data_IF_266847209377
#
_entry.id   IF_266847209377
#
_cell.length_a   1.000
_cell.length_b   1.000
_cell.length_c   1.000
_cell.angle_alpha   90.00
_cell.angle_beta   90.00
_cell.angle_gamma   90.00
#
_symmetry.space_group_name_H-M   'P 1'
#
loop_
_entity.id
_entity.type
_entity.pdbx_description
1 polymer ?
#
# COMPACT_ATOMS: atom_id res chain seq x y z
N UNK A 1 -18.90 5.78 -2.27
CA UNK A 1 -18.45 3.95 -2.14
C UNK A 1 -18.56 3.60 -0.87
N UNK A 2 -18.81 4.51 -0.07
CA UNK A 2 -19.65 4.18 1.26
C UNK A 2 -20.88 3.88 1.37
N UNK A 3 -22.03 3.46 2.61
CA UNK A 3 -23.53 3.84 2.34
C UNK A 3 -23.75 5.65 2.94
N UNK A 4 -22.94 6.35 3.49
CA UNK A 4 -22.79 7.89 3.43
C UNK A 4 -23.21 8.45 4.76
N UNK A 5 -23.49 7.20 5.62
CA UNK A 5 -23.51 7.62 6.80
C UNK A 5 -22.06 7.49 7.54
N UNK A 6 -21.14 7.38 7.02
CA UNK A 6 -19.66 7.57 7.40
C UNK A 6 -19.27 9.44 7.42
N UNK A 7 -18.50 9.01 8.86
CA UNK A 7 -18.22 10.66 9.49
C UNK A 7 -16.45 10.06 9.65
N UNK A 8 -16.01 11.76 8.92
CA UNK A 8 -14.62 12.03 9.07
C UNK A 8 -14.27 13.34 8.91
N UNK A 9 -13.40 14.04 9.82
CA UNK A 9 -12.46 15.02 9.75
C UNK A 9 -12.26 15.45 8.43
N UNK A 10 -12.56 16.73 8.15
CA UNK A 10 -11.93 17.01 6.79
C UNK A 10 -10.49 17.76 7.34
N UNK A 11 -9.58 16.65 6.33
CA UNK A 11 -8.18 17.31 6.62
C UNK A 11 -8.03 18.83 6.39
N UNK A 12 -6.73 19.29 6.39
CA UNK A 12 -6.52 20.75 5.97
C UNK A 12 -5.76 20.30 5.03
N UNK A 13 -5.44 21.08 4.16
CA UNK A 13 -3.95 21.36 2.81
C UNK A 13 -2.84 21.29 3.42
N UNK A 14 -1.70 20.33 3.35
CA UNK A 14 -0.84 20.52 4.25
C UNK A 14 0.88 20.38 2.50
N UNK A 15 1.53 20.33 2.84
CA UNK A 15 2.60 20.00 1.73
C UNK A 15 3.15 18.65 1.91
N UNK A 16 3.78 17.80 1.51
CA UNK A 16 4.11 16.70 0.98
C UNK A 16 5.13 16.67 1.09
N UNK A 17 6.40 15.74 2.34
CA UNK A 17 7.48 15.59 1.52
C UNK A 17 7.35 14.82 0.68
N UNK A 18 8.70 14.90 0.20
CA UNK A 18 9.30 13.22 -0.40
C UNK A 18 11.08 13.89 -1.43
N UNK A 19 11.49 12.46 -1.11
CA UNK A 19 12.74 12.11 -1.64
C UNK A 19 12.97 11.44 -2.89
N UNK A 20 13.59 11.66 -3.76
CA UNK A 20 13.90 11.37 -4.90
C UNK A 20 14.83 9.85 -4.88
N UNK A 21 14.81 8.81 -4.79
CA UNK A 21 15.88 7.55 -4.47
C UNK A 21 16.31 6.69 -6.04
N UNK A 22 17.63 6.63 -6.36
CA UNK A 22 18.12 6.02 -7.26
C UNK A 22 18.78 4.81 -6.84
N UNK A 23 19.74 4.30 -7.97
CA UNK A 23 20.82 3.54 -7.47
C UNK A 23 21.88 4.07 -8.10
N UNK A 24 23.00 4.11 -7.67
CA UNK A 24 24.50 4.06 -7.74
C UNK A 24 25.12 3.44 -8.09
N UNK A 25 25.96 2.91 -9.24
CA UNK A 25 26.37 1.82 -9.74
C UNK A 25 27.69 1.24 -8.89
N UNK A 26 28.54 2.33 -8.56
CA UNK A 26 29.73 2.62 -7.98
C UNK A 26 29.98 2.31 -6.89
N UNK A 27 28.79 2.57 -6.22
CA UNK A 27 28.73 2.66 -4.61
C UNK A 27 29.00 1.70 -4.05
N UNK A 28 29.78 1.13 -2.69
CA UNK A 28 30.08 0.16 -1.79
C UNK A 28 28.60 0.40 -0.52
N UNK A 29 28.13 -0.83 -0.27
CA UNK A 29 27.32 -1.02 1.09
C UNK A 29 27.46 -0.11 2.40
N UNK A 30 28.82 0.13 2.48
CA UNK A 30 29.72 1.11 4.06
C UNK A 30 29.45 2.79 2.85
N UNK A 31 29.10 2.56 1.78
CA UNK A 31 29.44 4.47 1.03
C UNK A 31 28.28 5.20 2.23
N UNK A 32 28.62 6.11 2.45
CA UNK A 32 27.28 7.19 3.06
C UNK A 32 26.37 8.00 2.10
N UNK A 33 25.10 8.51 2.08
CA UNK A 33 24.36 8.76 1.32
C UNK A 33 25.36 10.49 1.17
N UNK A 34 25.69 11.07 0.30
CA UNK A 34 26.47 11.92 -0.08
C UNK A 34 26.03 13.18 0.38
N UNK A 35 26.56 14.19 1.29
CA UNK A 35 25.78 15.47 1.64
C UNK A 35 25.53 16.47 0.46
N UNK A 36 24.99 16.68 -0.43
CA UNK A 36 25.30 17.75 -1.03
C UNK A 36 23.58 18.00 -1.67
N UNK A 37 23.02 19.40 -2.43
CA UNK A 37 22.24 19.76 -2.54
C UNK A 37 21.52 19.06 -3.31
N UNK A 38 19.70 18.61 -3.39
CA UNK A 38 18.53 17.61 -3.71
C UNK A 38 18.78 17.64 -5.70
N UNK A 39 19.11 19.24 -6.17
CA UNK A 39 18.99 19.15 -7.55
C UNK A 39 19.95 18.47 -8.56
N UNK A 40 21.36 18.55 -7.56
CA UNK A 40 22.52 17.70 -7.77
C UNK A 40 22.48 16.40 -7.72
N UNK A 41 21.81 15.75 -6.91
CA UNK A 41 21.36 14.37 -6.80
C UNK A 41 20.48 13.83 -7.60
N UNK A 42 19.67 14.76 -7.96
CA UNK A 42 18.33 14.19 -8.72
C UNK A 42 19.04 14.38 -10.54
N UNK A 43 20.05 15.33 -10.87
CA UNK A 43 20.61 15.59 -12.15
C UNK A 43 21.56 14.28 -12.12
N UNK A 44 22.75 13.92 -10.80
CA UNK A 44 23.42 12.79 -10.86
C UNK A 44 22.27 11.43 -11.47
N UNK A 45 21.59 11.32 -10.54
CA UNK A 45 20.40 9.61 -10.69
C UNK A 45 19.85 9.63 -12.26
N UNK A 46 19.65 10.77 -12.76
CA UNK A 46 19.09 10.61 -13.97
C UNK A 46 20.15 10.63 -14.90
N UNK A 47 21.13 11.00 -14.76
CA UNK A 47 22.28 10.27 -15.50
C UNK A 47 23.08 9.13 -15.53
N UNK A 48 22.50 8.51 -13.84
CA UNK A 48 23.23 7.22 -13.73
C UNK A 48 23.14 5.49 -14.65
N UNK A 49 24.09 5.27 -15.35
CA UNK A 49 24.06 3.86 -15.60
C UNK A 49 23.47 2.89 -15.22
N UNK A 50 22.95 2.81 -13.95
CA UNK A 50 21.71 2.00 -13.42
C UNK A 50 20.47 2.41 -13.96
N UNK A 51 20.26 3.35 -14.38
CA UNK A 51 18.94 3.89 -15.25
C UNK A 51 18.66 3.63 -15.97
N UNK A 52 17.80 1.97 -16.36
CA UNK A 52 18.37 1.56 -17.80
C UNK A 52 16.55 1.22 -18.19
N UNK A 53 15.75 2.04 -16.96
CA UNK A 53 14.18 2.45 -17.19
C UNK A 53 13.52 3.62 -17.03
N UNK A 54 12.41 3.61 -17.56
CA UNK A 54 11.90 5.15 -17.51
C UNK A 54 10.68 5.09 -16.02
N UNK A 55 10.53 3.49 -15.42
CA UNK A 55 10.38 3.21 -14.27
C UNK A 55 10.49 4.14 -13.17
N UNK A 56 9.13 4.34 -13.10
CA UNK A 56 9.23 5.50 -11.56
C UNK A 56 8.35 4.76 -10.77
N UNK A 57 8.69 4.40 -9.51
CA UNK A 57 7.69 4.00 -8.45
C UNK A 57 7.33 4.84 -7.43
N UNK A 58 6.12 5.34 -7.24
CA UNK A 58 5.87 6.09 -6.22
C UNK A 58 5.31 5.28 -4.91
N UNK A 59 6.28 5.33 -4.02
CA UNK A 59 6.67 4.20 -2.76
C UNK A 59 6.06 5.22 -1.83
N UNK A 60 4.96 4.14 -0.75
CA UNK A 60 4.44 4.88 0.30
C UNK A 60 4.51 3.49 1.05
N UNK A 61 5.39 4.01 2.08
CA UNK A 61 5.77 3.42 3.47
C UNK A 61 5.18 2.62 4.45
N UNK A 62 5.62 1.82 5.24
CA UNK A 62 4.35 1.26 6.04
C UNK A 62 4.37 1.89 7.56
N UNK A 63 4.37 1.09 8.55
CA UNK A 63 4.41 2.03 10.43
C UNK A 63 3.25 2.04 10.53
N UNK A 64 1.91 1.30 10.16
CA UNK A 64 0.32 1.15 10.77
C UNK A 64 0.29 2.67 10.83
N UNK A 65 0.32 3.84 9.60
CA UNK A 65 0.02 5.45 9.60
C UNK A 65 0.30 5.89 10.06
N UNK A 66 1.34 5.32 11.66
CA UNK A 66 1.72 6.19 13.06
C UNK A 66 3.30 6.38 12.98
N UNK A 67 4.03 5.27 12.36
CA UNK A 67 5.48 5.68 12.47
C UNK A 67 6.06 5.66 10.97
N UNK A 68 7.43 5.25 10.83
CA UNK A 68 8.40 5.61 9.80
C UNK A 68 8.68 6.83 9.03
N UNK A 69 9.21 6.70 8.16
CA UNK A 69 9.02 7.88 6.87
C UNK A 69 10.37 7.30 6.27
N UNK A 70 10.76 8.65 5.73
CA UNK A 70 11.89 8.44 4.45
C UNK A 70 12.93 7.62 4.78
N UNK A 71 13.80 8.34 6.64
CA UNK A 71 14.75 7.26 6.77
C UNK A 71 14.55 6.01 7.31
N UNK A 72 12.73 5.28 7.28
CA UNK A 72 13.02 4.08 7.70
C UNK A 72 12.91 3.27 6.37
N UNK A 73 12.52 3.51 5.22
CA UNK A 73 12.59 2.89 3.79
C UNK A 73 13.43 3.35 2.59
N UNK A 74 14.13 4.45 3.27
CA UNK A 74 15.60 4.83 1.91
C UNK A 74 15.96 3.41 1.73
N UNK A 75 16.54 2.91 2.22
CA UNK A 75 17.60 1.75 2.08
C UNK A 75 16.07 0.73 0.71
N UNK A 76 15.52 0.54 1.29
CA UNK A 76 14.32 -0.14 0.46
C UNK A 76 14.01 0.64 -0.95
N UNK A 77 13.52 1.77 -0.70
CA UNK A 77 13.74 2.50 -1.75
C UNK A 77 15.03 2.72 -3.20
N UNK A 78 15.97 2.44 -2.33
CA UNK A 78 17.03 2.10 -3.35
C UNK A 78 17.60 0.22 -3.97
N UNK A 79 16.41 0.01 -2.99
CA UNK A 79 16.53 -1.67 -3.74
C UNK A 79 15.81 -2.00 -5.07
N UNK A 80 14.07 -1.14 -4.86
CA UNK A 80 13.33 -1.17 -5.64
C UNK A 80 13.94 -0.70 -6.94
N UNK A 81 14.46 0.89 -6.89
CA UNK A 81 14.94 1.73 -7.88
C UNK A 81 16.26 0.45 -8.48
N UNK A 82 17.03 0.29 -8.14
CA UNK A 82 18.00 -1.01 -9.02
C UNK A 82 17.43 -2.15 -9.66
N UNK A 83 16.36 -2.49 -8.87
CA UNK A 83 15.51 -3.91 -8.81
C UNK A 83 14.62 -3.60 -10.29
N UNK A 84 14.32 -2.39 -10.67
CA UNK A 84 13.11 -2.05 -11.75
C UNK A 84 13.98 -1.14 -12.37
N UNK A 85 15.23 -0.99 -12.79
CA UNK A 85 16.17 0.00 -13.31
C UNK A 85 15.61 1.41 -13.47
N UNK A 86 15.18 2.03 -12.32
CA UNK A 86 14.43 2.81 -12.66
C UNK A 86 14.82 4.02 -11.39
N UNK A 87 13.42 4.81 -10.91
CA UNK A 87 13.76 5.65 -9.72
C UNK A 87 12.10 5.30 -9.02
N UNK A 88 12.56 5.45 -7.82
CA UNK A 88 11.51 5.60 -6.73
C UNK A 88 11.10 7.12 -6.00
N UNK A 89 9.91 7.72 -6.18
CA UNK A 89 9.49 8.81 -5.45
C UNK A 89 9.16 8.12 -4.07
N UNK A 90 9.89 8.37 -3.01
CA UNK A 90 9.32 7.77 -1.63
C UNK A 90 8.97 9.01 -0.84
N UNK A 91 7.53 8.89 -0.27
CA UNK A 91 6.86 10.14 0.37
C UNK A 91 7.06 9.97 1.70
N UNK A 92 6.28 11.27 2.22
CA UNK A 92 6.63 11.46 3.88
C UNK A 92 5.01 11.73 4.02
N UNK A 93 3.52 10.75 3.56
CA UNK A 93 2.30 11.09 3.90
C UNK A 93 2.23 11.68 4.87
N UNK A 94 1.53 12.35 5.96
CA UNK A 94 1.42 13.08 7.03
C UNK A 94 0.48 11.28 8.19
N UNK A 95 0.64 11.57 9.18
CA UNK A 95 0.59 10.34 9.98
C UNK A 95 -0.21 10.94 11.10
N UNK A 96 -1.02 9.47 11.82
CA UNK A 96 -1.90 9.82 12.74
C UNK A 96 -1.12 10.05 14.31
N UNK A 97 -1.51 10.53 14.84
CA UNK A 97 -2.74 11.12 15.17
C UNK A 97 -3.11 12.57 15.24
N UNK A 98 -2.05 13.04 14.56
CA UNK A 98 -2.18 14.55 13.97
C UNK A 98 -2.99 14.46 12.67
N UNK A 99 -2.62 13.41 11.69
CA UNK A 99 -3.69 13.29 10.47
C UNK A 99 -4.37 11.97 10.43
N UNK A 100 -5.55 11.83 10.32
CA UNK A 100 -6.47 10.68 10.15
C UNK A 100 -6.67 10.82 8.87
N UNK A 101 -7.70 9.12 8.31
CA UNK A 101 -8.24 9.16 7.23
C UNK A 101 -9.13 10.52 7.14
N UNK A 102 -9.03 11.03 5.62
CA UNK A 102 -8.60 10.86 4.36
C UNK A 102 -7.74 11.29 4.33
N UNK A 103 -6.32 11.76 5.38
CA UNK A 103 -5.36 12.81 5.36
C UNK A 103 -4.48 12.16 4.34
N UNK A 104 -3.83 11.04 4.56
CA UNK A 104 -3.12 9.99 3.94
C UNK A 104 -3.27 9.98 2.53
N UNK A 105 -4.90 9.68 2.16
CA UNK A 105 -5.10 9.29 0.93
C UNK A 105 -4.99 10.46 -0.11
N UNK A 106 -5.48 11.49 0.67
CA UNK A 106 -4.81 12.61 -0.14
C UNK A 106 -4.09 13.15 -0.33
N UNK A 107 -2.70 12.76 0.45
CA UNK A 107 -0.96 13.00 0.45
C UNK A 107 -0.77 12.74 -0.50
N UNK A 108 -1.27 11.06 -0.42
CA UNK A 108 -0.65 10.43 -1.48
C UNK A 108 -1.14 10.76 -3.51
N UNK A 109 -2.76 10.68 -3.33
CA UNK A 109 -3.08 11.35 -4.44
C UNK A 109 -2.39 12.85 -5.29
N UNK A 110 -1.97 14.05 -4.17
CA UNK A 110 -1.23 14.77 -4.60
C UNK A 110 0.03 14.33 -5.24
N UNK A 111 0.99 13.46 -4.18
CA UNK A 111 2.29 12.88 -4.72
C UNK A 111 2.07 12.30 -6.33
N UNK A 112 0.96 11.96 -6.58
CA UNK A 112 0.66 11.33 -8.01
C UNK A 112 0.50 12.30 -8.79
N UNK A 113 -0.53 13.57 -8.89
CA UNK A 113 -0.85 14.72 -9.27
C UNK A 113 0.84 14.97 -9.48
N UNK A 114 1.37 15.36 -8.39
CA UNK A 114 2.68 16.34 -8.65
C UNK A 114 3.45 15.13 -9.59
N UNK A 115 3.92 13.64 -9.46
CA UNK A 115 4.52 13.07 -10.72
C UNK A 115 3.66 13.24 -12.39
N UNK A 116 2.43 14.10 -12.27
CA UNK A 116 2.10 14.00 -13.56
C UNK A 116 2.11 15.41 -14.42
N UNK A 117 2.43 16.29 -13.36
CA UNK A 117 2.14 17.50 -13.36
C UNK A 117 2.52 18.30 -12.65
N UNK A 118 4.04 18.51 -12.75
CA UNK A 118 4.86 19.00 -11.54
C UNK A 118 4.90 20.33 -11.92
N UNK A 119 4.92 21.43 -10.96
CA UNK A 119 4.76 22.65 -11.01
C UNK A 119 6.00 23.63 -11.50
N UNK A 120 5.74 24.40 -11.84
CA UNK A 120 7.28 25.29 -12.30
C UNK A 120 8.39 24.83 -11.15
N UNK A 121 9.54 24.70 -12.12
CA UNK A 121 10.46 24.69 -10.59
C UNK A 121 10.90 23.51 -10.15
N UNK A 122 9.54 22.67 -10.16
CA UNK A 122 10.47 21.30 -9.68
C UNK A 122 11.49 20.67 -10.52
N UNK A 123 11.85 19.78 -9.54
CA UNK A 123 12.92 18.93 -9.70
C UNK A 123 13.29 18.14 -11.57
N UNK A 124 11.77 17.40 -11.55
CA UNK A 124 11.67 16.55 -12.77
C UNK A 124 10.58 17.07 -13.84
N UNK A 125 10.68 16.45 -15.18
CA UNK A 125 9.39 17.00 -16.13
C UNK A 125 8.33 16.04 -15.66
N UNK A 126 7.41 16.17 -16.49
CA UNK A 126 5.72 15.33 -16.57
C UNK A 126 6.56 13.76 -16.44
N UNK A 127 5.99 13.01 -15.39
CA UNK A 127 5.62 11.14 -16.08
C UNK A 127 4.88 10.64 -16.47
N UNK A 128 5.10 10.35 -17.69
CA UNK A 128 3.98 9.55 -17.91
C UNK A 128 3.44 8.31 -17.22
N UNK A 129 1.83 8.55 -17.19
CA UNK A 129 0.77 7.37 -16.32
C UNK A 129 1.63 6.13 -16.84
N UNK A 130 2.30 5.77 -17.91
CA UNK A 130 2.04 4.01 -17.88
C UNK A 130 3.96 4.19 -17.28
N UNK A 131 4.40 5.22 -17.04
CA UNK A 131 5.86 4.66 -16.33
C UNK A 131 5.48 4.99 -14.66
N UNK A 132 4.65 4.79 -14.19
CA UNK A 132 4.01 5.57 -12.89
C UNK A 132 3.70 3.56 -12.63
N UNK A 133 4.14 3.07 -11.23
CA UNK A 133 4.11 2.11 -10.71
C UNK A 133 3.90 2.26 -9.02
N UNK A 134 2.37 2.28 -8.40
CA UNK A 134 2.25 2.48 -6.97
C UNK A 134 2.56 1.04 -6.41
N UNK A 135 3.35 1.26 -5.17
CA UNK A 135 3.72 0.46 -4.66
C UNK A 135 4.09 1.13 -2.73
N UNK A 136 4.55 -0.32 -2.21
CA UNK A 136 3.90 -0.11 -0.42
C UNK A 136 4.04 -1.01 -0.11
N UNK A 137 4.33 -1.20 1.28
CA UNK A 137 4.19 -2.05 2.58
C UNK A 137 3.32 -2.21 3.48
N UNK A 138 2.53 -3.07 4.14
CA UNK A 138 1.58 -2.71 5.41
C UNK A 138 0.68 -1.88 5.15
N UNK A 139 0.70 -0.92 6.04
CA UNK A 139 0.13 0.41 5.93
C UNK A 139 0.65 1.23 4.76
N UNK A 140 1.58 1.37 3.82
CA UNK A 140 1.53 1.82 2.52
C UNK A 140 0.68 0.82 1.16
N UNK A 141 0.82 -0.18 1.64
CA UNK A 141 0.15 -1.42 0.76
C UNK A 141 -1.07 -1.01 0.94
N UNK A 142 -1.82 -0.66 1.62
CA UNK A 142 -3.39 -0.47 1.93
C UNK A 142 -3.69 1.13 1.27
N UNK A 143 -2.48 2.04 1.52
CA UNK A 143 -2.55 3.51 0.61
C UNK A 143 -2.75 3.06 -0.64
N UNK A 144 -1.70 2.53 -1.12
CA UNK A 144 -1.71 1.78 -2.61
C UNK A 144 -2.58 1.38 -3.15
N UNK A 145 -3.56 0.39 -2.11
CA UNK A 145 -4.98 -0.11 -2.86
C UNK A 145 -5.80 1.00 -2.94
N UNK A 146 -5.63 1.88 -1.80
CA UNK A 146 -6.88 2.73 -1.90
C UNK A 146 -6.82 3.56 -2.47
N UNK A 147 -5.84 4.41 -3.01
CA UNK A 147 -5.69 5.28 -3.93
C UNK A 147 -6.59 4.54 -5.52
N UNK A 148 -5.76 2.99 -5.64
CA UNK A 148 -6.45 2.59 -6.97
C UNK A 148 -7.68 2.53 -6.43
N UNK A 149 -8.24 2.22 -5.61
CA UNK A 149 -9.84 2.21 -5.45
C UNK A 149 -10.42 3.49 -5.82
N UNK A 150 -9.86 4.40 -5.33
CA UNK A 150 -10.22 6.13 -5.44
C UNK A 150 -10.28 6.05 -6.83
N UNK A 151 -9.25 5.70 -8.11
CA UNK A 151 -9.06 6.02 -9.44
C UNK A 151 -9.97 5.16 -9.83
N UNK A 152 -10.49 4.23 -9.90
CA UNK A 152 -11.24 3.19 -10.63
C UNK A 152 -12.39 3.92 -10.16
N UNK A 153 -13.01 4.63 -9.02
CA UNK A 153 -14.11 4.83 -8.93
C UNK A 153 -14.00 6.26 -9.40
N UNK A 154 -13.14 6.72 -9.88
CA UNK A 154 -13.42 8.16 -10.58
C UNK A 154 -13.18 8.02 -12.40
N UNK A 155 -12.91 6.95 -12.52
CA UNK A 155 -12.94 6.85 -13.72
C UNK A 155 -14.10 5.75 -14.16
N UNK A 156 -14.83 5.52 -13.33
CA UNK A 156 -16.15 4.42 -13.15
C UNK A 156 -17.21 5.85 -13.59
N UNK A 157 -17.23 6.97 -13.05
CA UNK A 157 -18.04 8.34 -12.67
C UNK A 157 -17.66 9.73 -13.19
N UNK A 158 -16.24 9.02 -14.29
CA UNK A 158 -16.05 10.11 -15.48
C UNK A 158 -17.21 10.71 -16.24
N UNK A 159 -17.21 11.90 -16.60
CA UNK A 159 -18.50 12.26 -17.84
C UNK A 159 -18.70 11.33 -18.99
N UNK A 160 -19.09 11.19 -19.52
CA UNK A 160 -19.57 10.41 -21.07
C UNK A 160 -18.80 11.23 -22.44
N UNK A 161 -17.74 10.07 -22.54
CA UNK A 161 -16.73 10.21 -23.71
C UNK A 161 -15.76 10.93 -23.29
N UNK A 162 -15.37 11.26 -21.85
CA UNK A 162 -13.94 11.92 -21.43
C UNK A 162 -13.49 10.61 -21.12
N UNK A 163 -12.20 10.22 -21.77
CA UNK A 163 -10.78 9.60 -21.31
C UNK A 163 -10.50 9.29 -20.08
N UNK A 164 -10.45 10.37 -19.09
CA UNK A 164 -10.09 10.16 -17.88
C UNK A 164 -10.56 11.32 -17.40
N UNK A 165 -11.08 10.84 -15.59
CA UNK A 165 -11.66 11.54 -15.06
C UNK A 165 -10.92 13.09 -14.54
N UNK A 166 -10.86 14.27 -14.10
CA UNK A 166 -10.50 15.79 -13.99
C UNK A 166 -10.62 15.54 -12.61
N UNK A 167 -9.18 16.72 -12.31
CA UNK A 167 -9.19 17.74 -11.20
C UNK A 167 -8.82 18.79 -11.17
N UNK A 168 -9.44 19.96 -10.45
CA UNK A 168 -8.10 21.22 -9.90
C UNK A 168 -6.90 20.69 -9.62
N UNK A 169 -6.35 21.20 -9.87
CA UNK A 169 -4.48 20.88 -9.49
C UNK A 169 -3.97 22.41 -9.57
N UNK A 170 -3.53 23.28 -9.47
CA UNK A 170 -2.85 24.61 -9.00
C UNK A 170 -3.72 25.13 -9.84
N UNK A 171 -4.79 25.54 -9.76
CA UNK A 171 -5.51 26.40 -10.56
C UNK A 171 -5.87 25.65 -12.00
N UNK A 172 -5.62 24.85 -12.20
CA UNK A 172 -5.56 24.04 -13.99
C UNK A 172 -6.63 23.16 -13.77
N UNK A 173 -7.31 22.81 -14.73
CA UNK A 173 -7.96 21.81 -14.89
C UNK A 173 -6.94 20.30 -15.60
N UNK A 174 -6.54 19.18 -15.15
CA UNK A 174 -6.01 18.15 -14.90
C UNK A 174 -6.64 16.81 -15.45
N UNK A 175 -5.92 15.80 -15.95
CA UNK A 175 -6.84 14.87 -16.01
C UNK A 175 -6.57 13.48 -14.63
N UNK A 176 -6.83 12.61 -14.73
CA UNK A 176 -6.34 11.90 -13.24
C UNK A 176 -6.65 10.37 -13.82
N UNK A 177 -5.45 9.99 -14.76
CA UNK A 177 -5.34 8.58 -15.51
C UNK A 177 -4.99 7.78 -14.19
N UNK A 178 -5.09 5.96 -14.95
CA UNK A 178 -4.50 5.26 -13.71
C UNK A 178 -3.22 5.13 -14.40
N UNK A 179 -2.32 4.41 -13.23
CA UNK A 179 -0.85 4.19 -13.09
C UNK A 179 -0.51 2.89 -13.99
N UNK A 180 0.36 2.63 -14.39
CA UNK A 180 1.04 1.26 -15.25
C UNK A 180 0.56 0.29 -14.80
N UNK A 181 0.34 -0.03 -12.94
CA UNK A 181 0.47 -0.94 -12.40
C UNK A 181 0.33 -0.90 -10.62
N UNK A 182 0.11 -1.78 -9.93
CA UNK A 182 0.21 -1.33 -8.14
C UNK A 182 1.30 -2.94 -8.26
N UNK A 183 1.96 -2.86 -6.72
CA UNK A 183 2.78 -3.81 -5.96
C UNK A 183 2.66 -3.67 -4.04
N UNK A 184 2.26 -4.79 -3.61
CA UNK A 184 1.87 -4.28 -1.94
C UNK A 184 3.00 -5.55 -1.46
N UNK A 185 3.67 -5.20 -0.91
CA UNK A 185 4.07 -6.56 0.27
C UNK A 185 3.63 -6.22 1.60
N UNK A 186 2.87 -7.54 1.86
CA UNK A 186 1.70 -7.62 3.13
C UNK A 186 1.14 -6.30 3.57
N UNK A 187 0.42 -6.08 2.58
CA UNK A 187 -0.63 -4.86 2.40
C UNK A 187 -2.29 -5.37 3.50
N UNK A 188 -1.57 -4.30 4.44
CA UNK A 188 -3.33 -4.43 5.41
C UNK A 188 -4.34 -3.79 4.97
N UNK A 189 -5.20 -4.75 4.35
CA UNK A 189 -6.74 -4.00 3.67
C UNK A 189 -7.59 -4.58 4.25
N UNK A 190 -7.50 -5.15 5.70
CA UNK A 190 -8.56 -5.12 6.39
C UNK A 190 -8.31 -4.77 7.87
N UNK A 191 -8.83 -3.19 8.01
CA UNK A 191 -8.10 -2.08 9.32
C UNK A 191 -9.20 -3.14 10.21
N UNK A 192 -9.97 -3.97 10.20
CA UNK A 192 -10.87 -4.76 11.48
C UNK A 192 -10.13 -5.70 11.82
N UNK A 193 -9.49 -6.15 10.96
CA UNK A 193 -8.24 -7.47 11.56
C UNK A 193 -9.56 -9.08 11.71
N UNK A 194 -10.13 -9.12 10.76
CA UNK A 194 -11.51 -9.79 11.04
C UNK A 194 -10.91 -11.49 10.58
N UNK A 195 -10.11 -11.16 9.77
CA UNK A 195 -9.39 -12.51 8.94
C UNK A 195 -9.05 -13.54 9.64
N UNK A 196 -9.12 -14.92 9.67
CA UNK A 196 -8.79 -16.34 10.37
C UNK A 196 -7.28 -15.93 10.95
N UNK A 197 -6.47 -15.55 9.74
CA UNK A 197 -4.67 -15.32 9.83
C UNK A 197 -4.01 -14.82 10.71
N UNK A 198 -5.11 -13.80 11.31
CA UNK A 198 -5.29 -12.71 12.62
C UNK A 198 -5.13 -13.59 13.66
N UNK A 199 -5.90 -14.46 13.84
CA UNK A 199 -5.41 -15.29 15.14
C UNK A 199 -4.46 -16.70 14.95
N UNK A 200 -4.69 -17.08 13.90
CA UNK A 200 -3.89 -18.50 13.44
C UNK A 200 -2.46 -18.43 13.39
N UNK A 201 -2.30 -17.45 12.70
CA UNK A 201 -0.61 -16.62 12.24
C UNK A 201 0.26 -16.10 13.37
N UNK A 202 -0.92 -15.08 14.46
CA UNK A 202 -0.01 -14.54 15.44
C UNK A 202 0.79 -15.06 15.85
N UNK A 203 0.79 -16.54 16.45
CA UNK A 203 2.21 -17.06 17.24
C UNK A 203 3.20 -17.26 16.10
N UNK A 204 2.93 -16.93 15.12
CA UNK A 204 4.21 -17.02 14.08
C UNK A 204 4.74 -15.56 13.72
N UNK A 205 3.92 -14.05 14.38
CA UNK A 205 4.55 -13.18 13.75
C UNK A 205 5.06 -11.66 15.14
N UNK A 206 5.51 -11.13 14.41
CA UNK A 206 6.41 -10.50 15.42
C UNK A 206 4.90 -9.12 15.77
N UNK A 207 4.17 -9.24 14.63
CA UNK A 207 2.66 -7.96 14.95
C UNK A 207 2.15 -8.86 16.19
N UNK A 208 1.91 -8.06 16.92
CA UNK A 208 1.34 -8.27 18.49
C UNK A 208 -0.42 -7.84 18.08
N UNK A 209 -1.04 -8.59 17.97
CA UNK A 209 -2.49 -8.42 17.39
C UNK A 209 -3.38 -8.04 19.02
N UNK A 210 -3.57 -6.78 19.04
CA UNK A 210 -4.12 -6.35 20.26
C UNK A 210 -6.03 -6.77 20.10
N UNK A 211 -6.57 -7.12 21.05
CA UNK A 211 -7.77 -7.08 20.76
C UNK A 211 -8.52 -5.82 20.53
N UNK A 212 -9.49 -6.26 19.99
CA UNK A 212 -10.03 -4.89 18.89
C UNK A 212 -11.28 -4.42 18.83
N UNK A 213 -12.40 -5.10 20.21
CA UNK A 213 -13.58 -4.87 20.51
C UNK A 213 -13.85 -3.38 20.94
N UNK A 214 -12.44 -3.12 21.58
CA UNK A 214 -12.54 -2.04 22.38
C UNK A 214 -12.35 -0.71 21.47
N UNK A 215 -13.49 0.33 21.43
CA UNK A 215 -13.01 2.11 20.44
C UNK A 215 -12.18 2.69 21.22
N UNK A 216 -12.68 2.69 22.80
CA UNK A 216 -12.87 3.93 23.88
C UNK A 216 -11.52 4.16 24.16
N UNK A 217 -10.80 2.90 25.05
CA UNK A 217 -9.93 3.06 26.20
C UNK A 217 -8.70 2.41 25.29
N UNK A 218 -8.69 2.05 24.17
CA UNK A 218 -7.47 1.13 23.37
C UNK A 218 -6.56 2.51 22.87
N UNK A 219 -6.94 3.77 22.89
CA UNK A 219 -6.73 4.78 22.04
C UNK A 219 -6.78 5.97 23.35
N UNK A 220 -5.94 6.70 24.20
CA UNK A 220 -5.32 7.49 25.34
C UNK A 220 -6.66 9.45 24.09
N UNK A 221 -7.40 9.59 25.10
CA UNK A 221 -8.31 11.01 24.92
C UNK A 221 -7.26 11.61 24.66
N UNK A 222 -7.20 12.77 23.47
CA UNK A 222 -6.12 13.89 22.98
C UNK A 222 -7.06 15.05 22.77
N UNK A 223 -6.33 16.32 22.55
CA UNK A 223 -7.06 17.12 21.98
C UNK A 223 -6.75 17.52 20.77
N UNK A 224 -5.57 17.07 20.33
CA UNK A 224 -5.23 17.51 18.77
C UNK A 224 -5.96 15.99 18.10
N UNK A 225 -6.63 15.01 18.67
CA UNK A 225 -7.31 13.59 18.02
C UNK A 225 -8.13 13.83 18.95
N UNK A 226 -9.64 13.71 18.80
CA UNK A 226 -11.00 13.69 19.75
C UNK A 226 -11.59 12.37 19.43
N UNK A 227 -11.90 11.75 20.45
CA UNK A 227 -12.75 10.61 20.32
C UNK A 227 -14.32 10.82 20.03
N UNK A 228 -14.55 11.67 19.49
CA UNK A 228 -15.76 11.93 19.08
C UNK A 228 -15.53 12.56 17.51
N UNK A 229 -16.24 11.86 16.62
CA UNK A 229 -16.60 10.53 16.40
C UNK A 229 -15.89 9.63 16.89
N UNK A 230 -16.46 8.62 17.76
CA UNK A 230 -15.63 7.16 18.04
C UNK A 230 -14.95 6.72 16.79
N UNK A 231 -13.41 6.24 17.32
CA UNK A 231 -12.42 5.60 16.36
C UNK A 231 -12.69 3.96 15.97
N UNK A 232 -12.30 3.70 15.56
CA UNK A 232 -12.12 2.56 15.10
C UNK A 232 -10.85 1.87 15.03
N UNK A 233 -9.85 2.89 14.19
CA UNK A 233 -7.76 2.47 14.34
C UNK A 233 -7.37 3.77 14.59
N UNK A 234 -6.11 4.06 14.96
CA UNK A 234 -5.72 4.90 14.86
C UNK A 234 -5.46 5.56 13.45
N UNK A 235 -5.59 5.25 12.46
CA UNK A 235 -6.14 5.46 11.26
C UNK A 235 -7.44 6.20 11.07
N UNK A 236 -8.35 5.44 11.85
CA UNK A 236 -9.76 6.04 11.02
C UNK A 236 -10.79 5.79 11.92
N UNK A 237 -12.15 6.42 11.89
CA UNK A 237 -13.41 6.18 12.65
C UNK A 237 -14.06 5.17 12.87
N UNK A 238 -14.71 4.96 13.70
CA UNK A 238 -15.50 3.88 14.09
C UNK A 238 -16.72 3.51 12.58
N UNK A 239 -17.02 4.50 12.36
CA UNK A 239 -17.73 4.06 10.82
C UNK A 239 -17.39 3.84 9.67
N UNK A 240 -16.04 4.29 9.44
CA UNK A 240 -15.16 3.74 8.63
C UNK A 240 -14.82 2.81 8.20
N UNK A 241 -14.50 1.76 9.38
CA UNK A 241 -14.19 0.62 9.39
C UNK A 241 -13.89 -0.48 8.36
N UNK A 242 -14.91 -0.25 7.54
CA UNK A 242 -15.63 -1.06 6.30
C UNK A 242 -15.57 -0.22 5.36
N UNK A 243 -15.15 0.71 5.51
CA UNK A 243 -15.06 1.79 3.89
C UNK A 243 -14.19 1.26 2.93
N UNK A 244 -14.14 1.05 1.61
CA UNK A 244 -13.54 0.41 0.37
C UNK A 244 -12.21 1.17 0.12
N UNK A 245 -12.19 2.75 1.13
CA UNK A 245 -11.09 3.44 1.25
C UNK A 245 -10.25 3.07 2.29
N UNK A 246 -10.86 2.70 3.52
CA UNK A 246 -9.89 2.34 4.44
C UNK A 246 -9.72 0.87 4.58
N UNK A 247 -10.30 0.04 4.41
CA UNK A 247 -10.32 -0.98 4.40
C UNK A 247 -10.55 -1.69 2.74
N UNK A 248 -9.50 -1.86 2.01
CA UNK A 248 -9.93 -2.46 0.42
C UNK A 248 -10.59 -3.58 -0.21
N UNK A 249 -10.35 -4.48 1.63
CA UNK A 249 -10.95 -5.68 1.26
C UNK A 249 -12.40 -5.76 1.20
N UNK A 250 -12.88 -4.54 1.27
CA UNK A 250 -14.20 -4.39 1.01
C UNK A 250 -14.86 -3.83 -0.50
N UNK A 251 -13.81 -3.84 -0.96
CA UNK A 251 -13.86 -3.43 -2.68
C UNK A 251 -14.91 -4.44 -3.36
N UNK A 252 -15.63 -3.53 -3.46
CA UNK A 252 -17.18 -4.19 -4.62
C UNK A 252 -16.50 -4.44 -6.27
N UNK A 253 -15.83 -3.74 -6.55
CA UNK A 253 -15.53 -3.84 -7.46
C UNK A 253 -14.36 -3.72 -7.97
N UNK A 254 -13.51 -4.23 -8.60
CA UNK A 254 -11.43 -3.97 -9.34
C UNK A 254 -11.44 -3.98 -10.54
N UNK A 255 -12.38 -4.31 -11.23
CA UNK A 255 -12.70 -3.87 -12.78
C UNK A 255 -11.91 -3.39 -13.35
N UNK A 256 -11.10 -3.06 -14.25
CA UNK A 256 -10.45 -1.88 -15.24
C UNK A 256 -8.88 -1.85 -14.77
N UNK A 257 -9.00 -1.93 -13.49
CA UNK A 257 -7.62 -1.64 -12.89
C UNK A 257 -6.59 -2.06 -13.81
N UNK A 258 -5.12 -1.52 -13.79
CA UNK A 258 -3.92 -2.22 -14.08
C UNK A 258 -2.97 -3.65 -13.40
N UNK A 259 -2.30 -4.25 -13.76
CA UNK A 259 -1.75 -4.81 -13.47
C UNK A 259 -1.45 -4.91 -11.58
N UNK A 260 -1.85 -5.97 -10.86
CA UNK A 260 -1.80 -6.05 -9.56
C UNK A 260 -0.41 -7.14 -8.68
N UNK A 261 0.02 -6.78 -8.39
CA UNK A 261 1.06 -7.48 -7.50
C UNK A 261 0.81 -8.07 -5.79
N UNK A 262 0.56 -8.65 -5.62
CA UNK A 262 0.32 -9.29 -3.91
C UNK A 262 1.57 -10.11 -3.55
N UNK A 263 2.17 -9.96 -2.74
CA UNK A 263 3.47 -10.35 -1.54
C UNK A 263 3.08 -10.41 -0.34
N UNK A 264 3.60 -11.60 0.12
CA UNK A 264 2.80 -12.04 1.54
C UNK A 264 3.90 -12.95 1.99
N UNK A 265 4.92 -13.38 3.25
CA UNK A 265 4.63 -14.09 4.07
C UNK A 265 3.74 -15.36 4.63
N UNK A 266 4.02 -15.93 5.19
CA UNK A 266 2.50 -16.96 5.96
C UNK A 266 2.35 -15.89 7.55
N UNK A 267 1.93 -14.76 7.00
CA UNK A 267 1.82 -13.79 8.13
C UNK A 267 0.27 -13.26 8.63
N UNK A 268 -0.05 -12.83 9.32
CA UNK A 268 -0.95 -12.32 9.95
C UNK A 268 -1.95 -11.90 8.88
N UNK A 269 -1.07 -10.86 7.90
CA UNK A 269 -2.29 -10.00 6.95
C UNK A 269 -2.53 -11.21 5.55
N UNK A 270 -2.11 -12.28 5.46
CA UNK A 270 -2.07 -13.12 4.45
C UNK A 270 -3.46 -13.64 3.91
N UNK A 271 -4.56 -13.85 4.39
CA UNK A 271 -6.03 -13.73 4.22
C UNK A 271 -6.62 -12.65 3.35
N UNK A 272 -6.38 -11.30 3.63
CA UNK A 272 -6.85 -10.19 3.05
C UNK A 272 -6.16 -10.04 1.50
N UNK A 273 -4.76 -10.43 1.31
CA UNK A 273 -4.25 -10.63 0.45
C UNK A 273 -4.52 -10.98 -0.78
N UNK A 274 -4.95 -12.85 0.18
CA UNK A 274 -5.10 -14.18 -1.01
C UNK A 274 -6.78 -12.76 -1.13
N UNK A 275 -7.39 -13.18 -0.38
CA UNK A 275 -9.18 -12.73 -1.24
C UNK A 275 -9.26 -11.79 -1.87
N UNK A 276 -8.54 -10.60 -1.73
CA UNK A 276 -8.28 -9.38 -2.81
C UNK A 276 -7.46 -10.13 -4.14
N UNK A 277 -6.56 -10.80 -4.50
CA UNK A 277 -6.12 -11.63 -5.39
C UNK A 277 -7.13 -12.32 -6.45
N UNK A 278 -7.24 -13.26 -5.48
CA UNK A 278 -8.91 -13.79 -6.21
C UNK A 278 -10.03 -13.17 -6.87
N UNK A 279 -10.44 -12.09 -5.85
CA UNK A 279 -11.16 -11.57 -6.46
C UNK A 279 -10.90 -10.67 -7.61
N UNK A 280 -9.53 -9.67 -7.19
CA UNK A 280 -9.17 -8.78 -8.52
C UNK A 280 -8.73 -10.42 -9.79
N UNK A 281 -8.65 -11.31 -9.81
CA UNK A 281 -8.19 -12.00 -10.91
C UNK A 281 -9.83 -12.49 -11.42
N UNK A 282 -10.51 -12.58 -10.43
CA UNK A 282 -12.22 -13.61 -11.15
C UNK A 282 -12.27 -12.31 -11.60
N UNK A 283 -12.43 -10.70 -11.61
CA UNK A 283 -12.58 -9.49 -12.40
C UNK A 283 -11.88 -9.30 -13.22
N UNK A 284 -11.34 -10.31 -14.12
CA UNK A 284 -10.56 -9.98 -15.40
C UNK A 284 -9.37 -8.89 -15.07
N UNK A 285 -8.40 -8.52 -13.69
CA UNK A 285 -7.12 -8.26 -13.67
C UNK A 285 -6.28 -9.16 -13.71
N UNK A 286 -5.35 -8.63 -14.25
CA UNK A 286 -3.69 -9.55 -14.55
C UNK A 286 -2.71 -9.52 -13.18
N UNK A 287 -3.20 -10.34 -12.18
CA UNK A 287 -2.67 -10.72 -10.85
C UNK A 287 -1.58 -11.31 -10.64
N UNK A 288 -0.03 -10.80 -10.22
CA UNK A 288 0.90 -11.39 -9.91
C UNK A 288 0.60 -12.36 -8.17
N UNK A 289 1.03 -13.04 -7.78
CA UNK A 289 1.03 -13.21 -6.48
C UNK A 289 2.14 -13.59 -6.00
N UNK A 290 3.21 -13.60 -5.05
CA UNK A 290 3.69 -14.43 -4.20
C UNK A 290 3.79 -14.61 -3.09
N UNK A 291 3.73 -15.66 -2.09
CA UNK A 291 3.66 -16.60 -0.82
C UNK A 291 5.17 -17.07 -0.38
N UNK A 292 5.59 -16.59 0.58
CA UNK A 292 6.90 -16.89 0.78
C UNK A 292 6.70 -17.78 2.27
N UNK A 293 6.90 -19.08 2.60
CA UNK A 293 7.22 -19.99 3.44
C UNK A 293 7.63 -19.61 4.73
N UNK A 294 7.16 -19.69 5.80
CA UNK A 294 7.76 -19.31 7.15
C UNK A 294 8.12 -17.77 7.19
N UNK A 295 7.76 -16.90 6.20
CA UNK A 295 8.33 -15.59 6.94
C UNK A 295 6.51 -14.57 7.49
N UNK A 296 7.67 -14.00 8.20
CA UNK A 296 6.61 -12.95 8.94
C UNK A 296 6.35 -11.93 8.52
N UNK A 297 5.63 -10.93 8.52
CA UNK A 297 4.87 -9.50 8.27
C UNK A 297 6.50 -8.88 7.83
N UNK A 298 6.21 -8.23 6.36
CA UNK A 298 7.51 -7.64 5.79
C UNK A 298 8.75 -8.18 6.20
N UNK A 299 8.95 -9.54 6.08
CA UNK A 299 10.16 -10.15 6.74
C UNK A 299 11.54 -9.43 5.51
N UNK A 300 11.52 -9.09 4.33
CA UNK A 300 12.29 -8.61 3.39
C UNK A 300 12.99 -7.02 3.90
N UNK A 301 12.40 -6.31 4.47
CA UNK A 301 12.20 -5.15 5.43
C UNK A 301 13.24 -5.77 6.69
N UNK A 302 13.09 -6.64 7.57
CA UNK A 302 13.29 -6.88 8.41
C UNK A 302 14.71 -7.88 9.17
N UNK A 303 14.70 -8.76 8.05
CA UNK A 303 15.88 -9.31 7.71
C UNK A 303 16.54 -9.46 6.93
N UNK A 304 17.81 -8.61 6.93
CA UNK A 304 18.72 -8.03 5.82
C UNK A 304 19.12 -9.24 5.15
N UNK A 305 19.90 -9.88 6.04
CA UNK A 305 20.94 -11.35 5.38
C UNK A 305 19.93 -12.30 4.85
N UNK A 306 18.89 -12.12 4.69
CA UNK A 306 17.61 -13.31 4.37
C UNK A 306 17.81 -13.56 2.62
N UNK A 307 18.73 -14.33 2.09
CA UNK A 307 18.78 -15.00 0.72
C UNK A 307 17.44 -14.53 0.34
N UNK A 308 16.11 -14.80 0.46
CA UNK A 308 14.83 -14.69 -0.24
C UNK A 308 14.52 -12.97 -0.03
N UNK A 309 15.11 -12.16 0.53
CA UNK A 309 14.68 -10.72 0.78
C UNK A 309 15.11 -10.50 -1.04
N UNK A 310 16.29 -10.65 -1.40
CA UNK A 310 17.12 -9.97 -2.41
C UNK A 310 15.92 -10.40 -3.42
N UNK A 311 15.61 -12.02 -3.50
CA UNK A 311 14.34 -12.62 -4.30
C UNK A 311 13.10 -11.48 -4.84
N UNK A 312 12.49 -11.35 -2.96
CA UNK A 312 11.52 -10.51 -2.71
C UNK A 312 11.49 -9.31 -3.38
N UNK A 313 12.71 -8.00 -3.40
CA UNK A 313 12.86 -7.11 -4.01
C UNK A 313 12.83 -7.14 -5.33
N UNK A 314 13.25 -8.21 -5.62
CA UNK A 314 13.53 -8.27 -7.43
C UNK A 314 12.43 -8.57 -8.00
N UNK A 315 11.63 -9.33 -7.16
CA UNK A 315 10.22 -9.67 -7.92
C UNK A 315 9.16 -8.06 -7.90
N UNK A 316 9.73 -7.35 -6.81
CA UNK A 316 8.85 -6.28 -6.79
C UNK A 316 9.11 -5.28 -7.70
N UNK A 317 10.49 -4.98 -8.27
CA UNK A 317 11.52 -4.59 -8.77
C UNK A 317 10.56 -4.66 -10.27
N UNK A 318 10.77 -5.79 -10.89
CA UNK A 318 11.06 -6.43 -12.18
C UNK A 318 9.26 -6.59 -12.52
N UNK A 319 8.33 -6.89 -11.48
CA UNK A 319 7.27 -6.63 -12.00
C UNK A 319 6.75 -4.77 -12.34
N UNK A 320 7.46 -3.97 -11.27
CA UNK A 320 6.98 -2.66 -11.88
C UNK A 320 7.71 -2.42 -13.31
N UNK A 321 8.93 -3.23 -13.67
CA UNK A 321 9.52 -2.18 -14.99
C UNK A 321 8.67 -3.83 -16.06
N UNK A 322 8.08 -4.35 -15.85
CA UNK A 322 7.42 -5.19 -16.73
C UNK A 322 5.56 -4.39 -16.70
N UNK A 323 5.17 -4.18 -15.62
CA UNK A 323 4.14 -3.12 -16.05
C UNK A 323 4.28 -2.16 -17.21
N UNK A 324 5.31 -1.23 -16.97
CA UNK A 324 5.69 -0.19 -17.74
C UNK A 324 6.02 -0.71 -19.38
N UNK A 325 6.85 -1.84 -19.47
CA UNK A 325 6.77 -2.53 -20.64
C UNK A 325 5.72 -3.29 -21.48
N UNK A 326 4.69 -3.30 -20.59
CA UNK A 326 3.53 -3.94 -21.19
C UNK A 326 3.35 -5.48 -21.21
N UNK A 327 4.67 -6.34 -20.41
CA UNK A 327 4.64 -7.80 -20.19
C UNK A 327 4.11 -8.37 -19.49
N UNK A 328 3.16 -7.88 -18.44
CA UNK A 328 2.67 -8.63 -17.22
C UNK A 328 1.44 -9.74 -17.33
N UNK A 329 2.26 -11.04 -16.46
CA UNK A 329 1.08 -11.93 -17.17
C UNK A 329 0.85 -12.80 -15.77
N UNK A 330 -0.51 -12.70 -15.37
CA UNK A 330 -0.88 -13.72 -14.63
C UNK A 330 0.09 -14.82 -13.52
N UNK A 331 0.26 -14.80 -12.21
CA UNK A 331 0.55 -15.94 -11.55
C UNK A 331 0.30 -16.27 -10.47
N UNK A 332 0.62 -16.98 -9.52
CA UNK A 332 0.76 -17.16 -8.53
C UNK A 332 1.74 -18.31 -8.22
N UNK A 333 2.72 -18.01 -7.06
CA UNK A 333 4.08 -18.90 -6.49
C UNK A 333 3.62 -18.83 -5.36
N UNK A 334 4.32 -20.01 -4.85
CA UNK A 334 4.67 -20.08 -3.50
C UNK A 334 6.39 -20.55 -3.71
N UNK A 335 6.91 -19.82 -2.57
CA UNK A 335 8.63 -19.71 -2.34
C UNK A 335 8.84 -20.20 -1.43
N UNK A 336 9.47 -21.52 -1.36
CA UNK A 336 10.47 -22.18 -0.16
C UNK A 336 11.81 -22.01 0.62
N UNK A 337 11.41 -21.37 1.82
CA UNK A 337 12.34 -20.52 2.57
C UNK A 337 13.73 -21.43 2.59
N UNK A 338 14.09 -22.17 2.70
CA UNK A 338 15.39 -22.87 3.02
C UNK A 338 15.77 -23.34 1.63
N UNK A 339 15.03 -23.98 0.63
CA UNK A 339 15.10 -24.49 -0.83
C UNK A 339 15.22 -23.22 -1.72
N UNK A 340 15.00 -22.23 -1.39
CA UNK A 340 14.61 -21.00 -2.50
C UNK A 340 13.43 -21.58 -3.84
N UNK A 341 13.04 -23.29 -3.72
CA UNK A 341 12.33 -23.52 -4.91
C UNK A 341 10.83 -23.09 -4.66
N UNK A 342 10.54 -22.79 -6.29
CA UNK A 342 9.66 -22.17 -6.55
C UNK A 342 8.33 -23.26 -7.30
N UNK A 343 6.82 -23.00 -6.71
CA UNK A 343 5.68 -24.31 -7.14
C UNK A 343 4.85 -22.97 -7.54
N UNK A 344 4.58 -23.43 -8.61
CA UNK A 344 3.18 -22.35 -9.34
C UNK A 344 1.98 -23.02 -8.38
N UNK A 345 1.04 -22.05 -8.22
CA UNK A 345 -0.02 -22.35 -7.56
C UNK A 345 -1.45 -21.50 -8.35
N UNK A 346 -2.65 -22.11 -8.60
CA UNK A 346 -3.84 -22.17 -8.64
C UNK A 346 -4.06 -20.55 -8.52
N UNK A 347 -4.47 -19.58 -8.78
CA UNK A 347 -4.76 -18.10 -8.51
C UNK A 347 -5.99 -18.28 -7.71
N UNK A 348 -7.60 -19.35 -8.14
CA UNK A 348 -8.11 -19.49 -7.94
C UNK A 348 -8.32 -20.39 -6.80
N UNK A 349 -6.79 -21.17 -6.53
CA UNK A 349 -7.32 -22.10 -4.72
C UNK A 349 -5.95 -21.59 -4.08
N UNK A 350 -5.98 -20.54 -4.15
CA UNK A 350 -4.99 -19.45 -2.92
C UNK A 350 -5.45 -19.13 -1.65
N UNK A 351 -7.03 -19.80 -1.22
CA UNK A 351 -7.83 -19.55 -0.40
C UNK A 351 -9.33 -20.42 -0.44
N UNK A 352 -9.79 -20.85 0.44
CA UNK A 352 -11.33 -21.45 0.26
C UNK A 352 -12.06 -19.96 1.09
N UNK A 353 -11.44 -18.73 1.64
CA UNK A 353 -12.19 -18.14 2.46
C UNK A 353 -12.70 -16.85 1.10
N UNK A 354 -14.33 -16.98 1.18
CA UNK A 354 -14.59 -15.88 -0.34
C UNK A 354 -15.05 -14.68 0.31
N UNK A 355 -14.81 -13.69 -0.62
CA UNK A 355 -15.14 -12.39 -0.38
C UNK A 355 -15.99 -12.17 0.65
N UNK A 356 -17.46 -12.86 -0.25
CA UNK A 356 -18.34 -12.27 1.04
C UNK A 356 -18.30 -12.85 2.57
N UNK A 357 -17.48 -13.97 2.97
CA UNK A 357 -17.05 -14.14 4.35
C UNK A 357 -16.52 -13.05 5.04
N UNK A 358 -14.83 -12.43 4.27
CA UNK A 358 -14.39 -11.31 4.32
C UNK A 358 -15.25 -10.29 4.61
N UNK A 359 -16.43 -10.07 4.16
CA UNK A 359 -17.38 -8.40 4.27
C UNK A 359 -17.97 -8.89 5.08
N UNK A 360 -18.57 -10.50 5.53
CA UNK A 360 -19.36 -10.16 6.84
C UNK A 360 -18.87 -10.29 8.17
N UNK A 361 -17.45 -10.66 7.83
CA UNK A 361 -16.55 -10.55 9.39
C UNK A 361 -16.69 -9.36 9.58
N UNK A 362 -15.81 -8.64 8.58
CA UNK A 362 -15.44 -7.39 8.63
C UNK A 362 -16.83 -6.22 9.25
N UNK A 363 -17.95 -6.49 8.83
CA UNK A 363 -18.80 -6.24 8.89
C UNK A 363 -19.27 -6.19 10.17
N UNK A 364 -19.62 -7.36 10.47
CA UNK A 364 -19.78 -8.03 11.97
C UNK A 364 -18.72 -7.49 13.21
N UNK A 365 -17.22 -7.22 12.72
CA UNK A 365 -16.32 -6.82 13.69
C UNK A 365 -16.82 -5.27 14.13
N UNK A 366 -16.90 -4.68 13.05
CA UNK A 366 -17.57 -3.29 13.49
C UNK A 366 -18.84 -2.59 14.04
N UNK A 367 -19.71 -3.69 13.53
CA UNK A 367 -21.18 -3.91 14.41
C UNK A 367 -20.79 -4.16 15.99
N UNK A 368 -20.26 -5.16 16.26
CA UNK A 368 -19.46 -5.54 17.51
C UNK A 368 -19.17 -4.61 18.29
N UNK A 369 -18.03 -3.16 18.14
CA UNK A 369 -17.49 -2.27 18.41
C UNK A 369 -18.51 -1.22 18.65
N UNK A 370 -19.45 -1.13 17.25
CA UNK A 370 -20.17 0.12 17.52
C UNK A 370 -21.14 -0.26 18.89
N UNK A 371 -21.55 -1.59 19.13
CA UNK A 371 -22.58 -1.90 19.87
C UNK A 371 -22.19 -1.69 21.51
N UNK A 372 -20.54 -1.90 21.56
CA UNK A 372 -20.04 -2.53 23.01
C UNK A 372 -18.29 -1.31 22.97
N UNK A 373 -18.47 -0.17 22.65
CA UNK A 373 -17.17 0.82 22.39
C UNK A 373 -16.17 0.52 23.70
N UNK A 374 -16.61 0.08 24.51
CA UNK A 374 -15.99 0.12 25.85
C UNK A 374 -15.98 -1.21 26.22
N UNK A 375 -16.03 -2.03 25.43
CA UNK A 375 -15.83 -3.69 25.79
C UNK A 375 -14.28 -4.13 26.35
N UNK A 376 -14.21 -4.65 27.52
CA UNK A 376 -13.07 -5.36 27.66
C UNK A 376 -12.36 -6.08 26.93
N UNK A 377 -11.12 -5.93 26.98
CA UNK A 377 -10.56 -6.62 26.06
C UNK A 377 -11.03 -8.40 26.38
N UNK A 378 -10.97 -9.66 25.00
CA UNK A 378 -11.56 -10.73 25.63
C UNK A 378 -9.75 -11.37 25.98
N UNK A 379 -9.39 -11.29 26.91
CA UNK A 379 -8.55 -12.48 27.35
C UNK A 379 -8.37 -13.27 26.44
N UNK A 380 -7.26 -13.74 25.64
CA UNK A 380 -6.76 -15.06 25.03
C UNK A 380 -6.68 -16.07 26.04
N UNK A 381 -7.48 -16.41 26.95
CA UNK A 381 -7.66 -17.49 27.34
C UNK A 381 -8.93 -18.28 26.44
N UNK A 382 -8.31 -19.56 26.13
CA UNK A 382 -8.86 -20.61 25.18
C UNK A 382 -9.00 -19.86 23.78
N UNK A 383 -7.52 -20.29 23.05
CA UNK A 383 -7.01 -20.84 22.08
C UNK A 383 -6.99 -22.23 22.00
#
# INVERSE_FOLDING_TARGET
MGDGKEEFIKPAVASVNAEWVGSRADASDEEETPCIAEEVKYESMMKEKTRTSKCTILYLHGGGYYMCGLGTHHATAGKLAKACGGRVLLIEYRLAPQTAFPGQLIDVLSAYLYLLYPPKGSLHDAVSPNDIVFAGDSSGGNLVASLMQLLLHMQRNKPTGAKNPTVIYHGNTVEVPLPAGMATLSGWFDITKSMPSVTTNQKWDYLVSPNYDNAVSRLPKDVIWPTNPLRGDIFCNLSLLCHPLVSPLAAKDLSGAPPMFFMTGEELLTDGNKILAVRAGDQGVTVVREQYEAMPHVFAMIFPDLKTRIRCFSSMGCFAQNCVEGNVKDSATWIAIISGKESAVEMGNLTHLTWEYALASMKNAQLRRMKNPEAKNRTTEKA
#
